data_IF_017211627994
#
_entry.id   IF_017211627994
#
_cell.length_a   1.000
_cell.length_b   1.000
_cell.length_c   1.000
_cell.angle_alpha   90.00
_cell.angle_beta   90.00
_cell.angle_gamma   90.00
#
_symmetry.space_group_name_H-M   'P 1'
#
loop_
_entity.id
_entity.type
_entity.pdbx_description
1 polymer ?
#
# COMPACT_ATOMS: atom_id res chain seq x y z
N UNK A 1 -13.23 -0.27 -18.21
CA UNK A 1 -12.39 -0.39 -17.03
C UNK A 1 -12.88 -1.05 -16.08
N UNK A 2 -12.30 -2.03 -15.07
CA UNK A 2 -12.60 -2.63 -14.05
C UNK A 2 -12.66 -1.51 -12.76
N UNK A 3 -13.76 -1.54 -11.90
CA UNK A 3 -13.08 -0.83 -10.91
C UNK A 3 -12.12 -1.35 -9.86
N UNK A 4 -11.03 -0.15 -9.59
CA UNK A 4 -9.47 -0.45 -8.56
C UNK A 4 -8.35 0.03 -9.59
N UNK A 5 -7.19 -0.72 -9.24
CA UNK A 5 -6.50 -0.17 -9.96
C UNK A 5 -5.85 -0.31 -11.28
N UNK A 6 -6.06 0.40 -12.51
CA UNK A 6 -5.95 -0.18 -13.73
C UNK A 6 -5.03 -0.45 -14.09
N UNK A 7 -4.97 -1.98 -15.03
CA UNK A 7 -4.53 -2.90 -15.77
C UNK A 7 -2.84 -2.18 -16.02
N UNK A 8 -1.93 -3.11 -15.48
CA UNK A 8 -0.32 -2.81 -16.25
C UNK A 8 -0.44 -2.17 -17.12
N UNK A 9 -1.24 -3.17 -18.42
CA UNK A 9 -1.02 -2.64 -19.87
C UNK A 9 -1.54 -1.43 -20.19
N UNK A 10 -2.70 -1.33 -19.68
CA UNK A 10 -3.52 -0.15 -19.66
C UNK A 10 -2.53 0.94 -19.02
N UNK A 11 -2.08 1.05 -17.82
CA UNK A 11 -1.25 2.00 -17.06
C UNK A 11 0.07 2.34 -17.80
N UNK A 12 0.50 1.39 -18.42
CA UNK A 12 1.86 1.35 -19.05
C UNK A 12 1.88 2.29 -20.44
N UNK A 13 0.82 1.76 -21.20
CA UNK A 13 0.13 2.27 -22.63
C UNK A 13 -0.36 3.85 -22.69
N UNK A 14 -1.26 4.28 -21.84
CA UNK A 14 -1.96 5.10 -21.85
C UNK A 14 -1.64 6.38 -20.81
N UNK A 15 -1.18 5.92 -19.66
CA UNK A 15 -0.13 7.38 -18.77
C UNK A 15 1.18 7.13 -18.67
N UNK A 16 2.11 5.94 -18.33
CA UNK A 16 3.19 6.18 -18.22
C UNK A 16 4.51 6.13 -19.61
N UNK A 17 3.75 5.67 -20.75
CA UNK A 17 4.61 6.20 -22.09
C UNK A 17 4.39 7.60 -22.40
N UNK A 18 3.43 8.00 -22.33
CA UNK A 18 3.06 9.38 -22.85
C UNK A 18 3.32 10.34 -21.89
N UNK A 19 3.73 10.18 -20.41
CA UNK A 19 4.24 11.27 -19.58
C UNK A 19 5.22 11.15 -19.32
N UNK A 20 6.29 9.79 -19.92
CA UNK A 20 7.59 9.72 -19.96
C UNK A 20 8.10 10.89 -21.12
N UNK A 21 7.69 10.68 -22.42
CA UNK A 21 7.80 11.20 -23.46
C UNK A 21 7.79 12.61 -22.94
N UNK A 22 7.32 13.79 -22.44
CA UNK A 22 7.51 15.04 -22.15
C UNK A 22 7.98 15.32 -20.80
N UNK A 23 8.70 14.08 -20.11
CA UNK A 23 9.70 14.56 -18.88
C UNK A 23 10.69 15.01 -18.53
N UNK A 24 11.56 15.60 -18.10
CA UNK A 24 12.89 16.57 -18.19
C UNK A 24 13.51 15.47 -17.61
N UNK A 25 14.66 15.81 -17.48
CA UNK A 25 15.88 15.11 -17.03
C UNK A 25 15.96 15.28 -15.47
N UNK A 26 15.39 16.63 -15.18
CA UNK A 26 15.48 16.29 -13.72
C UNK A 26 14.03 15.28 -13.32
N UNK A 27 13.34 14.54 -13.69
CA UNK A 27 12.16 14.22 -13.40
C UNK A 27 12.48 12.59 -13.04
N UNK A 28 12.51 11.46 -12.47
CA UNK A 28 12.54 10.14 -12.65
C UNK A 28 11.81 9.72 -13.38
N UNK A 29 11.74 8.24 -14.45
CA UNK A 29 11.17 8.32 -14.91
C UNK A 29 10.30 7.23 -14.52
N UNK A 30 8.98 7.19 -14.37
CA UNK A 30 7.95 6.40 -13.85
C UNK A 30 7.76 5.19 -14.50
N UNK A 31 7.54 4.51 -13.39
CA UNK A 31 7.56 2.30 -14.00
C UNK A 31 6.46 2.09 -13.25
N UNK A 32 6.13 0.68 -13.63
CA UNK A 32 5.37 -0.29 -12.69
C UNK A 32 6.24 -0.24 -11.59
N UNK A 33 5.49 -0.21 -9.88
CA UNK A 33 5.76 -0.67 -8.91
C UNK A 33 6.98 0.32 -8.52
N UNK A 34 6.36 1.56 -8.53
CA UNK A 34 7.18 2.73 -8.25
C UNK A 34 6.22 3.35 -7.27
N UNK A 35 6.44 3.20 -6.11
CA UNK A 35 5.26 4.15 -4.88
C UNK A 35 5.43 5.77 -4.86
N UNK A 36 6.66 6.33 -5.40
CA UNK A 36 6.97 7.94 -5.41
C UNK A 36 7.52 8.24 -6.91
N UNK A 37 7.37 8.93 -7.76
CA UNK A 37 7.98 10.19 -8.39
C UNK A 37 9.20 10.90 -7.72
N UNK A 38 10.34 10.89 -8.48
CA UNK A 38 11.10 11.94 -7.64
C UNK A 38 11.28 13.01 -8.83
N UNK A 39 12.07 14.23 -8.13
CA UNK A 39 12.39 15.27 -8.61
C UNK A 39 14.01 15.53 -8.21
N UNK A 40 14.81 15.27 -9.06
CA UNK A 40 16.06 16.00 -9.12
C UNK A 40 16.11 17.89 -8.91
N UNK A 41 16.67 18.27 -7.33
CA UNK A 41 16.92 19.08 -7.70
C UNK A 41 18.48 19.19 -7.33
N UNK A 42 19.22 20.70 -6.94
CA UNK A 42 20.82 20.99 -6.73
C UNK A 42 21.20 19.71 -5.81
N UNK A 43 20.76 19.75 -4.63
CA UNK A 43 21.18 19.32 -3.37
C UNK A 43 20.20 18.02 -2.93
N UNK A 44 18.81 17.82 -3.25
CA UNK A 44 18.13 16.94 -2.50
C UNK A 44 17.66 16.61 -3.58
N UNK A 45 16.55 15.58 -3.37
CA UNK A 45 15.68 14.36 -4.67
C UNK A 45 14.06 14.79 -3.42
N UNK A 46 13.15 15.24 -4.47
CA UNK A 46 11.93 15.90 -3.50
C UNK A 46 11.12 15.04 -4.55
N UNK A 47 10.54 14.17 -3.56
CA UNK A 47 9.23 12.92 -3.62
C UNK A 47 7.93 13.07 -4.00
N UNK A 48 6.97 12.61 -4.74
CA UNK A 48 5.66 13.12 -4.55
C UNK A 48 4.94 11.72 -5.00
N UNK A 49 3.86 11.16 -4.21
CA UNK A 49 2.83 10.47 -4.06
C UNK A 49 1.90 11.13 -4.32
N UNK A 50 0.36 10.61 -4.94
CA UNK A 50 -1.07 11.14 -4.71
C UNK A 50 -2.01 9.57 -4.73
N UNK A 51 -2.62 9.42 -3.55
CA UNK A 51 -3.39 8.45 -3.00
C UNK A 51 -4.64 9.23 -3.19
N UNK A 52 -6.01 8.18 -3.39
CA UNK A 52 -7.39 8.14 -3.08
C UNK A 52 -7.99 7.21 -2.81
N UNK A 53 -9.43 7.48 -2.21
CA UNK A 53 -10.55 6.59 -1.57
C UNK A 53 -10.16 6.05 -0.35
N UNK A 54 -9.71 5.14 0.23
CA UNK A 54 -9.12 4.44 1.45
C UNK A 54 -8.46 5.20 2.09
N UNK A 55 -8.45 5.87 3.75
CA UNK A 55 -7.16 6.64 3.77
C UNK A 55 -6.47 7.06 3.18
N UNK A 56 -6.57 7.90 2.46
CA UNK A 56 -5.76 8.38 1.39
C UNK A 56 -4.70 9.41 1.86
N UNK A 57 -4.38 9.93 3.08
CA UNK A 57 -3.64 10.47 3.43
C UNK A 57 -2.35 9.61 3.96
N UNK A 58 -2.44 8.04 4.75
CA UNK A 58 -1.68 7.52 5.17
C UNK A 58 -0.97 6.47 3.91
N UNK A 59 -2.12 6.04 2.88
CA UNK A 59 -1.54 5.54 1.46
C UNK A 59 -0.46 6.60 0.97
N UNK A 60 -0.61 7.76 0.37
CA UNK A 60 0.45 8.56 0.14
C UNK A 60 1.18 8.68 0.90
N UNK A 61 1.52 8.92 2.17
CA UNK A 61 2.60 9.47 2.90
C UNK A 61 3.42 7.84 3.25
N UNK A 62 2.69 6.38 3.51
CA UNK A 62 3.32 5.25 3.11
C UNK A 62 3.73 5.22 1.75
N UNK A 63 3.78 5.51 0.75
CA UNK A 63 4.81 5.46 -0.43
C UNK A 63 5.96 6.55 -0.74
N UNK A 64 5.80 7.99 -0.12
CA UNK A 64 7.16 8.26 0.25
C UNK A 64 7.83 7.75 1.29
N UNK A 65 7.50 7.00 2.38
CA UNK A 65 8.27 6.43 3.19
C UNK A 65 9.28 4.69 2.58
N UNK A 66 7.92 3.88 1.40
CA UNK A 66 8.59 2.98 0.63
C UNK A 66 9.71 3.67 0.09
N UNK A 67 9.63 4.53 -1.09
CA UNK A 67 10.32 5.17 -2.07
C UNK A 67 12.05 5.83 -1.40
N UNK A 68 11.80 5.20 0.18
CA UNK A 68 12.91 6.25 0.84
C UNK A 68 13.19 7.56 1.26
N UNK A 69 11.88 8.31 1.17
CA UNK A 69 11.70 9.61 1.27
C UNK A 69 11.41 9.58 3.25
N UNK A 70 11.46 10.83 3.99
CA UNK A 70 10.39 11.29 4.53
C UNK A 70 9.41 12.51 3.93
N UNK A 71 8.42 12.18 4.44
CA UNK A 71 7.43 13.21 4.25
C UNK A 71 7.60 14.41 5.07
N UNK A 72 7.04 15.61 4.24
CA UNK A 72 6.63 17.06 5.05
C UNK A 72 5.83 17.55 4.73
N UNK A 73 4.80 16.87 4.33
CA UNK A 73 3.41 17.48 4.27
C UNK A 73 2.59 17.03 3.20
N UNK A 74 1.16 17.34 2.93
CA UNK A 74 0.38 16.76 2.02
C UNK A 74 -0.54 18.07 1.54
N UNK A 75 -0.94 17.38 0.20
CA UNK A 75 -2.18 18.65 0.14
C UNK A 75 -3.03 17.59 -0.90
N UNK A 76 -4.36 18.17 -0.50
CA UNK A 76 -5.49 17.47 -0.52
C UNK A 76 -6.25 18.00 -2.05
N UNK A 77 -6.89 17.43 -2.80
CA UNK A 77 -8.27 18.03 -3.08
C UNK A 77 -9.63 16.87 -2.88
N UNK A 78 -10.47 18.16 -2.38
CA UNK A 78 -12.34 17.37 -2.24
C UNK A 78 -12.61 17.76 -2.87
N UNK A 79 -13.89 16.54 -3.86
CA UNK A 79 -14.86 17.09 -4.51
C UNK A 79 -16.08 16.65 -4.18
N UNK A 80 -17.13 17.39 -3.42
CA UNK A 80 -18.13 16.90 -2.89
C UNK A 80 -19.51 16.88 -3.92
N UNK A 81 -20.39 15.90 -3.60
CA UNK A 81 -20.96 16.01 -4.68
C UNK A 81 -22.39 17.34 -4.33
N UNK A 82 -23.21 17.44 -5.44
CA UNK A 82 -23.80 18.71 -5.43
C UNK A 82 -25.46 18.29 -3.93
N UNK A 83 -25.40 17.22 -4.00
CA UNK A 83 -26.21 16.39 -2.69
C UNK A 83 -26.10 16.84 -1.59
N UNK A 84 -24.86 16.94 -1.26
CA UNK A 84 -23.63 16.45 0.16
C UNK A 84 -24.37 18.24 1.03
N UNK A 85 -24.24 17.65 2.22
CA UNK A 85 -24.75 18.95 3.32
C UNK A 85 -23.17 19.04 3.84
N UNK A 86 -23.13 19.67 4.43
CA UNK A 86 -21.85 19.98 5.42
C UNK A 86 -21.11 19.38 6.35
N UNK A 87 -22.09 18.64 6.40
CA UNK A 87 -21.74 17.79 7.89
C UNK A 87 -20.90 16.70 6.99
N UNK A 88 -21.25 16.22 5.86
CA UNK A 88 -20.81 15.17 5.08
C UNK A 88 -19.00 15.58 4.99
N UNK A 89 -18.81 17.10 4.48
CA UNK A 89 -17.79 17.50 4.59
C UNK A 89 -16.78 17.71 6.10
N UNK A 90 -17.73 17.84 7.15
CA UNK A 90 -17.03 18.14 8.22
C UNK A 90 -15.85 16.11 8.80
N UNK A 91 -17.12 14.82 8.18
CA UNK A 91 -16.71 14.34 8.32
C UNK A 91 -15.59 13.56 8.06
N UNK A 92 -15.56 14.48 6.24
CA UNK A 92 -14.38 13.84 5.69
C UNK A 92 -13.08 14.66 5.71
N UNK A 93 -13.36 15.74 6.58
CA UNK A 93 -11.91 16.46 7.05
C UNK A 93 -11.75 15.80 8.80
N UNK A 94 -12.87 15.67 9.52
CA UNK A 94 -12.49 14.58 10.79
C UNK A 94 -11.58 13.29 10.10
N UNK A 95 -12.04 12.63 9.38
CA UNK A 95 -11.52 11.42 8.39
C UNK A 95 -9.89 12.05 8.39
N UNK A 96 -9.78 12.93 7.42
CA UNK A 96 -8.15 13.60 6.93
C UNK A 96 -7.17 13.84 8.64
N UNK A 97 -8.11 14.61 9.74
CA UNK A 97 -7.63 15.44 10.92
C UNK A 97 -6.73 13.54 11.81
N UNK A 98 -7.75 12.64 11.58
CA UNK A 98 -7.37 11.09 12.49
C UNK A 98 -5.90 11.04 11.46
N UNK A 99 -6.13 10.46 10.43
CA UNK A 99 -4.57 10.16 9.48
C UNK A 99 -3.59 11.50 9.86
N UNK A 100 -3.45 12.60 9.97
CA UNK A 100 -2.65 13.27 10.05
C UNK A 100 -2.09 13.34 11.92
N UNK A 101 -3.42 12.97 12.68
CA UNK A 101 -2.73 12.52 14.39
C UNK A 101 -1.86 11.14 14.03
N UNK A 102 -2.06 10.16 13.11
CA UNK A 102 -1.71 8.77 12.72
C UNK A 102 0.04 9.36 12.62
N UNK A 103 0.07 9.84 11.81
CA UNK A 103 1.01 10.03 10.53
C UNK A 103 2.21 11.01 11.02
N UNK A 104 1.21 12.48 11.77
CA UNK A 104 2.77 13.43 11.88
C UNK A 104 2.63 14.12 10.76
N UNK A 105 2.00 14.17 9.98
CA UNK A 105 1.87 14.78 8.48
C UNK A 105 1.38 15.83 8.18
N UNK A 106 1.56 17.28 8.12
CA UNK A 106 0.36 17.88 8.23
C UNK A 106 0.16 18.43 6.99
N UNK A 107 -1.21 18.73 6.95
CA UNK A 107 -2.01 19.13 5.33
C UNK A 107 -1.28 20.82 5.49
N UNK A 108 -0.83 20.73 4.28
CA UNK A 108 0.05 22.15 4.12
C UNK A 108 -0.79 22.70 2.82
N UNK A 109 -1.93 22.69 2.42
CA UNK A 109 -2.85 23.00 1.16
C UNK A 109 -3.46 22.28 0.78
N UNK A 110 -4.96 22.94 -0.15
CA UNK A 110 -5.83 21.80 -0.79
C UNK A 110 -6.32 22.53 -1.14
N UNK A 111 -7.86 22.30 -2.03
CA UNK A 111 -8.62 22.99 -2.92
C UNK A 111 -10.18 21.68 -2.50
N UNK A 112 -11.12 22.43 -2.18
CA UNK A 112 -12.40 21.84 -1.76
C UNK A 112 -13.44 22.37 -2.98
N UNK A 113 -14.45 21.68 -3.57
CA UNK A 113 -15.02 22.27 -4.75
C UNK A 113 -16.73 21.22 -4.61
N UNK A 114 -17.50 21.44 -5.40
CA UNK A 114 -18.34 20.74 -5.65
C UNK A 114 -19.11 20.49 -6.92
N UNK A 115 -19.37 19.03 -6.69
CA UNK A 115 -19.59 18.98 -8.69
C UNK A 115 -20.45 18.07 -8.52
N UNK A 116 -21.22 18.58 -9.52
CA UNK A 116 -22.22 17.21 -10.54
C UNK A 116 -22.06 16.08 -11.11
N UNK A 117 -20.04 16.14 -11.48
CA UNK A 117 -19.84 14.82 -11.84
C UNK A 117 -19.38 13.76 -11.01
N UNK A 118 -19.93 13.75 -9.68
CA UNK A 118 -19.36 12.65 -9.18
C UNK A 118 -20.48 12.55 -8.02
N UNK A 119 -20.84 11.24 -7.69
CA UNK A 119 -22.19 11.18 -7.06
C UNK A 119 -21.92 10.64 -5.88
N UNK A 120 -20.75 10.91 -4.73
CA UNK A 120 -20.13 10.47 -3.66
C UNK A 120 -19.03 11.27 -3.64
N UNK A 121 -19.00 11.85 -2.61
CA UNK A 121 -17.39 12.68 -2.11
C UNK A 121 -16.01 11.97 -2.95
N UNK A 122 -15.25 12.67 -3.43
CA UNK A 122 -13.83 12.37 -3.69
C UNK A 122 -12.77 12.76 -2.98
N UNK A 123 -12.03 11.80 -2.60
CA UNK A 123 -10.78 12.97 -1.77
C UNK A 123 -9.56 12.29 -2.25
N UNK A 124 -8.59 12.75 -2.72
CA UNK A 124 -7.28 12.90 -3.52
C UNK A 124 -6.43 13.82 -2.34
N UNK A 125 -5.26 12.98 -2.10
CA UNK A 125 -4.07 13.46 -1.30
C UNK A 125 -2.91 13.19 -2.57
N UNK A 126 -2.18 14.05 -2.57
CA UNK A 126 -0.63 14.33 -2.59
C UNK A 126 -0.02 13.88 -1.49
N UNK A 127 1.16 13.55 -0.99
CA UNK A 127 2.44 13.46 -0.26
C UNK A 127 3.64 14.27 -1.00
N UNK A 128 4.08 15.45 0.07
CA UNK A 128 6.02 15.45 -0.68
C UNK A 128 6.76 15.18 0.63
N UNK A 129 7.56 14.76 0.10
CA UNK A 129 8.89 14.41 0.88
C UNK A 129 9.98 14.24 0.32
N UNK A 130 11.55 14.38 1.18
CA UNK A 130 12.69 14.41 0.57
C UNK A 130 12.85 12.84 1.02
N UNK A 131 13.77 12.66 -0.38
CA UNK A 131 14.64 11.33 -0.51
C UNK A 131 15.45 11.30 0.51
N UNK A 132 15.71 10.49 1.36
CA UNK A 132 16.58 9.86 2.39
C UNK A 132 17.89 9.07 2.23
N UNK A 133 17.06 8.24 1.67
CA UNK A 133 17.65 7.02 1.55
C UNK A 133 17.48 6.64 0.05
N UNK A 134 18.63 6.33 -0.70
CA UNK A 134 18.84 5.61 -1.92
C UNK A 134 17.79 4.26 -2.15
N UNK A 135 16.38 3.88 -2.68
CA UNK A 135 15.95 2.45 -3.01
C UNK A 135 16.89 1.65 -3.36
N UNK A 136 17.29 0.54 -2.61
CA UNK A 136 18.28 0.06 -3.11
C UNK A 136 17.97 -0.95 -4.01
N UNK A 137 18.92 -1.55 -5.12
CA UNK A 137 18.08 -2.44 -6.31
C UNK A 137 17.66 -4.12 -5.76
N UNK A 138 16.64 -4.17 -6.24
CA UNK A 138 16.26 -5.70 -6.03
C UNK A 138 17.10 -6.79 -7.12
N UNK A 139 18.21 -7.78 -6.39
CA UNK A 139 18.90 -8.71 -6.72
C UNK A 139 18.56 -10.33 -6.88
N UNK A 140 18.93 -10.99 -7.56
CA UNK A 140 18.40 -12.34 -6.99
C UNK A 140 18.97 -12.85 -6.06
N UNK A 141 18.94 -13.73 -5.16
CA UNK A 141 19.35 -14.29 -3.66
C UNK A 141 19.10 -13.65 -2.87
N UNK A 142 18.46 -12.22 -2.68
CA UNK A 142 17.83 -11.64 -1.80
C UNK A 142 16.18 -12.54 -1.08
N UNK A 143 16.22 -12.01 0.23
CA UNK A 143 15.04 -13.02 0.87
C UNK A 143 13.97 -11.62 1.06
N UNK A 144 12.67 -12.28 0.70
CA UNK A 144 11.61 -11.48 0.52
C UNK A 144 11.40 -11.47 1.74
N UNK A 145 11.18 -10.22 3.49
CA UNK A 145 10.62 -10.41 4.14
C UNK A 145 9.54 -9.59 4.11
N UNK A 146 8.22 -9.22 5.01
CA UNK A 146 7.26 -8.55 5.15
C UNK A 146 6.82 -8.58 6.64
N UNK A 147 6.32 -7.56 6.41
CA UNK A 147 5.87 -7.06 8.14
C UNK A 147 4.50 -6.87 8.29
N UNK A 148 3.63 -6.29 9.15
CA UNK A 148 1.74 -6.49 9.50
C UNK A 148 1.79 -7.52 8.73
N UNK A 149 0.57 -7.15 8.94
CA UNK A 149 -0.62 -8.21 8.44
C UNK A 149 -1.47 -7.82 6.91
N UNK A 150 -1.61 -9.40 6.14
CA UNK A 150 -2.84 -8.97 5.11
C UNK A 150 -3.85 -8.53 5.12
N UNK A 151 -4.53 -7.65 4.45
CA UNK A 151 -5.90 -8.21 4.39
C UNK A 151 -6.63 -6.90 5.41
N UNK A 152 -5.86 -6.06 6.15
CA UNK A 152 -6.64 -5.55 7.39
C UNK A 152 -6.85 -4.24 6.72
N UNK A 153 -6.39 -3.19 5.87
CA UNK A 153 -7.60 -2.39 5.06
C UNK A 153 -8.46 -2.71 4.74
N UNK A 154 -8.30 -3.93 3.64
CA UNK A 154 -9.38 -4.45 2.98
C UNK A 154 -10.81 -4.77 4.04
N UNK A 155 -10.35 -5.26 5.11
CA UNK A 155 -11.54 -5.88 5.90
C UNK A 155 -11.94 -4.90 6.75
N UNK A 156 -11.70 -3.71 6.94
CA UNK A 156 -12.40 -2.34 8.25
C UNK A 156 -13.04 -2.09 6.80
N UNK A 157 -12.97 -1.74 5.38
CA UNK A 157 -13.47 -1.17 4.40
C UNK A 157 -15.05 -2.62 3.97
N UNK A 158 -14.81 -3.63 4.41
CA UNK A 158 -15.87 -4.76 4.68
C UNK A 158 -16.96 -4.47 5.33
N UNK A 159 -15.90 -4.14 6.89
CA UNK A 159 -16.99 -4.19 7.72
C UNK A 159 -17.67 -2.63 8.25
N UNK A 160 -17.19 -1.45 7.59
CA UNK A 160 -17.77 -0.37 7.51
C UNK A 160 -18.73 -0.33 6.33
N UNK A 161 -18.88 -1.22 5.50
CA UNK A 161 -19.78 -1.57 3.79
C UNK A 161 -21.13 -2.24 4.34
N UNK A 162 -20.41 -3.18 5.27
CA UNK A 162 -21.16 -4.15 5.02
C UNK A 162 -21.46 -4.33 6.70
N UNK A 163 -21.56 -4.05 7.60
CA UNK A 163 -21.63 -4.03 9.55
C UNK A 163 -22.61 -4.80 9.82
N UNK A 164 -23.76 -4.86 9.71
CA UNK A 164 -25.20 -5.45 9.57
C UNK A 164 -24.52 -6.71 9.09
N UNK A 165 -24.38 -7.45 8.02
CA UNK A 165 -23.61 -8.73 7.57
C UNK A 165 -22.51 -9.67 8.60
N UNK A 166 -21.99 -8.60 8.94
CA UNK A 166 -20.69 -8.69 9.64
C UNK A 166 -21.14 -9.10 11.47
N UNK A 167 -22.08 -7.93 11.90
CA UNK A 167 -22.64 -8.27 12.91
C UNK A 167 -23.88 -9.24 13.45
N UNK A 168 -24.37 -9.73 12.15
CA UNK A 168 -25.07 -11.37 12.63
C UNK A 168 -24.11 -12.65 12.76
N UNK A 169 -23.11 -12.63 12.41
CA UNK A 169 -22.24 -13.40 12.39
C UNK A 169 -21.33 -13.57 13.77
N UNK A 170 -20.80 -12.21 13.93
CA UNK A 170 -19.53 -11.78 14.66
C UNK A 170 -20.30 -10.80 16.40
N UNK A 171 -19.20 -11.12 17.29
CA UNK A 171 -19.49 -10.46 17.94
C UNK A 171 -18.56 -8.84 17.72
N UNK A 172 -19.35 -8.14 18.85
CA UNK A 172 -18.77 -6.69 18.42
C UNK A 172 -17.43 -6.54 18.69
N UNK A 173 -16.75 -7.53 19.68
CA UNK A 173 -15.59 -7.59 20.36
C UNK A 173 -14.53 -8.27 18.91
N UNK A 174 -15.10 -9.21 18.80
CA UNK A 174 -14.29 -9.62 17.39
C UNK A 174 -14.48 -9.07 16.13
N UNK A 175 -15.32 -8.24 15.57
CA UNK A 175 -15.51 -6.77 14.94
C UNK A 175 -14.03 -6.01 15.11
N UNK A 176 -13.80 -5.65 16.08
CA UNK A 176 -13.01 -4.67 16.84
C UNK A 176 -12.16 -5.23 17.06
N UNK A 177 -11.32 -6.08 17.35
CA UNK A 177 -9.93 -6.51 16.68
C UNK A 177 -9.84 -7.09 15.35
N UNK A 178 -11.13 -7.53 14.65
CA UNK A 178 -10.84 -7.48 12.72
C UNK A 178 -10.34 -6.46 12.35
N UNK A 179 -10.98 -4.96 12.81
CA UNK A 179 -10.87 -3.82 12.78
C UNK A 179 -9.45 -2.92 12.48
N UNK A 180 -8.91 -3.52 14.06
CA UNK A 180 -7.27 -2.47 14.66
C UNK A 180 -7.67 -1.05 14.41
N UNK A 181 -6.57 -1.32 14.67
CA UNK A 181 -6.30 0.55 15.49
C UNK A 181 -5.72 1.67 13.38
N UNK A 182 -5.66 2.89 13.56
CA UNK A 182 -5.58 3.05 12.70
C UNK A 182 -3.59 3.38 12.39
N UNK A 183 -2.55 2.88 13.46
CA UNK A 183 -1.14 2.95 13.85
C UNK A 183 -1.62 1.85 12.90
N UNK A 184 -2.20 0.90 12.82
CA UNK A 184 -1.31 -0.60 11.81
C UNK A 184 -1.40 -0.36 10.88
N UNK A 185 -2.04 0.60 10.20
CA UNK A 185 -2.37 1.05 8.03
C UNK A 185 -0.91 1.74 8.23
N UNK A 186 0.15 2.65 8.97
CA UNK A 186 1.02 3.45 9.10
C UNK A 186 2.26 2.73 8.91
N UNK A 187 3.09 2.32 8.30
CA UNK A 187 4.35 1.87 7.89
C UNK A 187 5.43 2.70 8.45
N UNK A 188 4.98 4.17 8.59
CA UNK A 188 6.46 4.71 8.85
C UNK A 188 7.05 4.81 10.04
N UNK A 189 6.94 4.70 11.10
CA UNK A 189 7.40 3.79 12.47
C UNK A 189 8.47 2.59 12.18
N UNK A 190 7.90 1.39 10.37
CA UNK A 190 9.27 0.53 10.57
C UNK A 190 10.00 1.47 9.98
N UNK A 191 9.80 2.18 8.66
CA UNK A 191 10.87 2.83 7.86
C UNK A 191 12.27 3.75 8.17
N UNK A 192 11.00 4.15 9.65
CA UNK A 192 12.19 5.00 10.76
C UNK A 192 13.26 3.84 11.30
N UNK A 193 12.49 3.33 12.15
CA UNK A 193 13.56 2.16 12.80
C UNK A 193 14.66 1.78 11.93
N UNK A 194 14.27 1.47 11.05
CA UNK A 194 15.63 0.66 9.75
C UNK A 194 16.21 1.44 9.45
N UNK A 195 16.21 3.15 9.37
CA UNK A 195 16.86 3.97 8.92
C UNK A 195 17.88 4.47 9.97
N UNK A 196 17.54 4.31 11.46
CA UNK A 196 17.80 4.90 12.22
C UNK A 196 19.23 3.88 13.06
N UNK A 197 18.92 2.29 12.20
CA UNK A 197 19.80 1.50 12.28
C UNK A 197 20.86 1.44 11.03
N UNK A 198 20.37 2.36 9.72
CA UNK A 198 21.65 2.34 9.34
C UNK A 198 21.21 1.06 7.76
N UNK A 199 20.10 0.56 8.24
CA UNK A 199 19.44 -0.60 7.40
C UNK A 199 18.99 0.28 5.75
N UNK A 200 19.40 -0.12 4.61
CA UNK A 200 19.23 0.38 3.32
C UNK A 200 18.71 -1.22 2.66
N UNK A 201 17.52 -1.61 2.51
CA UNK A 201 16.82 -1.89 1.46
C UNK A 201 15.64 -1.68 0.59
N UNK A 202 15.57 -2.75 -0.48
CA UNK A 202 14.09 -2.16 -0.90
C UNK A 202 13.04 -2.54 -0.40
N UNK A 203 12.15 -1.74 -0.64
CA UNK A 203 11.04 -1.20 0.29
C UNK A 203 9.61 -0.94 -1.09
N UNK A 204 8.61 -1.57 -0.78
CA UNK A 204 7.19 -1.43 -1.25
C UNK A 204 6.29 -1.84 -0.27
N UNK A 205 5.32 -0.34 -0.37
CA UNK A 205 4.11 -0.54 0.39
C UNK A 205 3.48 -1.50 -0.16
N UNK A 206 2.61 -2.45 0.74
CA UNK A 206 1.35 -3.53 -0.38
C UNK A 206 -0.04 -2.25 0.30
N UNK A 207 -0.64 -2.35 -1.27
CA UNK A 207 -1.84 -1.97 -0.68
C UNK A 207 -3.24 -2.86 -1.99
N UNK A 208 -3.48 -1.93 -2.77
CA UNK A 208 -4.55 -2.54 -3.61
C UNK A 208 -4.01 -3.29 -4.22
N UNK A 209 -4.99 -4.43 -4.54
CA UNK A 209 -4.49 -6.10 -4.83
C UNK A 209 -4.29 -6.54 -4.22
N UNK A 210 -3.51 -6.11 -2.99
CA UNK A 210 -3.07 -7.00 -1.87
C UNK A 210 -1.58 -7.74 -2.10
N UNK A 211 -1.04 -8.53 -1.04
CA UNK A 211 0.34 -9.20 -1.23
C UNK A 211 0.78 -9.51 -2.59
N UNK A 212 -0.41 -10.39 -3.62
CA UNK A 212 0.22 -11.01 -4.72
C UNK A 212 0.18 -9.77 -5.65
N UNK A 213 -0.71 -8.58 -5.84
CA UNK A 213 -0.16 -7.22 -6.38
C UNK A 213 0.73 -6.64 -6.34
N UNK A 214 1.68 -6.82 -4.56
CA UNK A 214 2.76 -6.02 -4.55
C UNK A 214 3.67 -6.96 -4.74
N UNK A 215 3.69 -8.04 -4.36
CA UNK A 215 4.72 -9.32 -5.49
C UNK A 215 4.41 -9.34 -6.46
N UNK A 216 4.24 -8.68 -7.25
CA UNK A 216 3.80 -8.71 -9.00
C UNK A 216 4.97 -6.98 -9.30
N UNK A 217 4.20 -6.47 -8.60
CA UNK A 217 5.05 -4.96 -8.84
C UNK A 217 6.59 -4.78 -8.50
N UNK A 218 6.69 -5.67 -7.02
CA UNK A 218 7.96 -5.55 -6.82
C UNK A 218 8.78 -6.66 -7.97
N UNK A 219 8.28 -7.74 -8.82
CA UNK A 219 9.02 -8.39 -9.96
C UNK A 219 9.15 -7.66 -11.35
N UNK A 220 8.24 -6.73 -10.94
CA UNK A 220 8.28 -6.12 -12.56
C UNK A 220 9.21 -4.25 -12.16
N UNK A 221 9.19 -4.10 -11.18
CA UNK A 221 10.14 -2.83 -10.90
C UNK A 221 11.82 -3.08 -11.34
N UNK A 222 11.66 -4.56 -10.21
CA UNK A 222 13.16 -5.30 -10.58
C UNK A 222 13.76 -6.00 -11.58
N UNK A 223 12.77 -6.75 -12.40
CA UNK A 223 13.16 -7.50 -13.70
C UNK A 223 13.59 -8.52 -13.49
N UNK A 224 12.45 -9.45 -12.10
CA UNK A 224 13.13 -10.49 -11.57
C UNK A 224 12.10 -11.50 -11.33
N UNK A 225 12.51 -12.49 -11.29
CA UNK A 225 11.18 -13.68 -10.70
C UNK A 225 11.47 -13.73 -9.02
N UNK A 226 10.52 -14.35 -8.59
CA UNK A 226 10.77 -14.58 -7.07
C UNK A 226 9.97 -16.36 -6.90
N UNK A 227 10.37 -17.01 -5.62
CA UNK A 227 9.57 -17.92 -5.14
C UNK A 227 9.33 -17.31 -3.20
N UNK A 228 8.19 -17.48 -3.34
CA UNK A 228 7.12 -17.26 -2.11
C UNK A 228 6.42 -18.84 -1.56
N UNK A 229 6.87 -18.72 -0.31
CA UNK A 229 5.72 -20.40 0.54
C UNK A 229 4.82 -18.99 1.31
N UNK A 230 3.43 -19.67 0.64
CA UNK A 230 2.11 -18.86 1.25
C UNK A 230 2.29 -18.87 2.03
N UNK A 231 2.34 -19.77 3.15
CA UNK A 231 2.20 -20.40 4.28
C UNK A 231 2.97 -19.23 5.48
N UNK A 232 3.90 -18.73 5.02
CA UNK A 232 4.57 -17.88 5.71
C UNK A 232 4.42 -16.35 5.52
N UNK A 233 3.31 -15.78 4.89
CA UNK A 233 2.70 -14.86 4.74
C UNK A 233 1.55 -14.53 6.01
N UNK A 234 2.36 -13.54 6.71
CA UNK A 234 1.37 -12.67 8.18
C UNK A 234 -0.45 -12.64 7.75
N UNK A 235 -1.35 -13.37 8.21
CA UNK A 235 -2.72 -12.72 8.49
C UNK A 235 -3.17 -13.07 9.74
N UNK A 236 -4.43 -12.38 9.86
CA UNK A 236 -4.72 -12.48 11.42
C UNK A 236 -6.06 -13.31 11.31
N UNK A 237 -6.39 -14.66 12.16
CA UNK A 237 -7.51 -15.05 12.00
C UNK A 237 -8.90 -14.23 11.58
N UNK A 238 -8.83 -13.31 12.39
CA UNK A 238 -9.96 -11.96 11.87
C UNK A 238 -10.11 -12.11 10.81
N UNK A 239 -9.35 -11.40 9.88
CA UNK A 239 -9.09 -11.44 8.75
C UNK A 239 -9.46 -12.57 7.75
N UNK A 240 -9.27 -13.76 8.05
CA UNK A 240 -9.43 -14.87 7.31
C UNK A 240 -10.80 -15.02 7.26
N UNK A 241 -12.03 -15.38 8.76
CA UNK A 241 -13.04 -15.37 9.09
C UNK A 241 -13.89 -14.45 8.36
N UNK A 242 -13.45 -13.24 8.30
CA UNK A 242 -14.01 -11.71 7.55
C UNK A 242 -14.35 -11.99 6.41
N UNK A 243 -13.06 -12.70 5.61
CA UNK A 243 -12.99 -12.91 3.70
C UNK A 243 -13.54 -14.37 3.78
N UNK A 244 -14.18 -14.98 4.54
CA UNK A 244 -14.60 -16.63 4.26
C UNK A 244 -16.51 -15.53 4.18
N UNK A 245 -16.38 -14.81 5.47
CA UNK A 245 -17.78 -14.61 5.10
C UNK A 245 -18.29 -13.74 4.00
N UNK A 246 -17.66 -12.99 3.52
CA UNK A 246 -17.73 -12.35 2.19
C UNK A 246 -17.33 -13.50 0.94
N UNK A 247 -16.78 -14.67 1.04
CA UNK A 247 -16.02 -15.18 -0.12
C UNK A 247 -15.27 -14.68 -0.85
N UNK A 248 -14.58 -14.14 -0.46
CA UNK A 248 -13.08 -13.39 -0.61
C UNK A 248 -11.69 -13.89 -0.39
N UNK A 249 -10.71 -13.72 -1.29
CA UNK A 249 -9.31 -14.15 -1.13
C UNK A 249 -8.73 -12.57 -0.57
N UNK A 250 -8.45 -13.57 1.01
CA UNK A 250 -7.35 -12.24 1.71
C UNK A 250 -5.93 -11.85 1.13
N UNK A 251 -6.10 -13.02 0.19
CA UNK A 251 -4.07 -12.69 -0.40
C UNK A 251 -4.36 -11.37 -1.61
N UNK A 252 -5.50 -10.96 -1.84
CA UNK A 252 -5.70 -10.23 -3.39
C UNK A 252 -6.63 -9.22 -2.62
N UNK A 253 -6.64 -9.06 -1.25
CA UNK A 253 -7.28 -8.16 -0.99
C UNK A 253 -6.35 -6.90 -0.05
N UNK A 254 -6.75 -5.81 -0.33
CA UNK A 254 -6.16 -3.85 0.22
C UNK A 254 -5.39 -4.44 1.72
N UNK A 255 -4.27 -4.30 1.59
CA UNK A 255 -3.33 -4.77 2.30
C UNK A 255 -2.56 -3.44 3.50
N UNK A 256 -3.02 -1.95 3.29
CA UNK A 256 -2.43 -1.28 4.01
C UNK A 256 -2.03 -1.39 5.53
N UNK A 257 -0.69 -0.86 5.41
CA UNK A 257 0.17 -1.23 6.96
C UNK A 257 0.82 -2.49 6.71
N UNK A 258 1.02 -3.39 5.64
CA UNK A 258 1.65 -4.13 5.41
C UNK A 258 3.37 -3.84 4.72
N UNK A 259 4.70 -3.69 4.57
CA UNK A 259 6.03 -3.94 4.02
C UNK A 259 5.91 -5.25 3.64
N UNK A 260 6.72 -4.88 1.99
CA UNK A 260 7.80 -6.10 1.69
C UNK A 260 8.73 -4.85 1.78
N UNK A 261 9.95 -5.96 2.05
CA UNK A 261 10.99 -5.62 1.91
C UNK A 261 11.95 -6.80 1.07
N UNK A 262 13.07 -6.27 0.63
CA UNK A 262 14.66 -7.11 0.13
C UNK A 262 15.56 -6.92 0.58
N UNK A 263 16.16 -8.09 0.87
CA UNK A 263 17.81 -7.72 1.54
C UNK A 263 18.37 -9.00 1.54
N UNK A 264 19.52 -9.03 1.66
CA UNK A 264 20.49 -10.14 1.69
C UNK A 264 20.99 -10.23 3.05
N UNK A 265 20.44 -8.91 3.66
CA UNK A 265 20.59 -9.23 4.90
C UNK A 265 19.61 -9.18 5.93
N UNK A 266 18.61 -10.27 5.63
CA UNK A 266 17.17 -10.64 6.43
C UNK A 266 17.73 -10.60 7.61
N UNK A 267 18.27 -11.45 8.51
CA UNK A 267 18.84 -11.55 9.96
C UNK A 267 19.02 -10.42 10.23
N UNK A 268 19.42 -9.20 9.75
CA UNK A 268 19.76 -7.69 10.67
C UNK A 268 18.35 -7.13 10.63
N UNK A 269 17.91 -7.29 9.59
CA UNK A 269 16.01 -6.44 9.19
C UNK A 269 15.37 -7.16 10.44
N UNK A 270 15.47 -8.65 10.77
CA UNK A 270 14.13 -9.19 11.58
C UNK A 270 14.55 -8.45 13.04
N UNK A 271 16.21 -8.97 13.20
CA UNK A 271 16.12 -8.47 14.29
C UNK A 271 16.33 -6.78 15.24
N UNK A 272 16.28 -6.04 14.01
CA UNK A 272 16.17 -5.09 14.50
C UNK A 272 14.53 -4.90 14.53
N UNK A 273 13.72 -5.10 14.53
CA UNK A 273 12.64 -5.00 14.22
C UNK A 273 11.81 -5.84 15.27
N UNK A 274 12.73 -7.13 15.50
CA UNK A 274 11.85 -7.74 16.73
C UNK A 274 12.52 -7.08 17.92
N UNK A 275 13.27 -6.35 17.97
CA UNK A 275 13.89 -5.59 19.49
C UNK A 275 12.98 -4.22 20.03
N UNK A 276 12.00 -4.08 18.76
CA UNK A 276 11.10 -2.75 18.69
C UNK A 276 10.04 -3.17 19.01
N UNK A 277 9.41 -4.85 18.67
CA UNK A 277 8.26 -5.66 18.94
C UNK A 277 7.18 -5.06 17.54
N UNK A 278 7.99 -5.18 16.66
CA UNK A 278 7.47 -5.31 15.03
C UNK A 278 7.71 -6.82 14.32
N UNK A 279 6.86 -7.26 14.07
CA UNK A 279 6.81 -8.86 14.02
C UNK A 279 7.21 -8.75 12.58
N UNK A 280 7.98 -9.24 12.00
CA UNK A 280 8.69 -9.71 10.61
C UNK A 280 9.34 -10.63 10.04
N UNK A 281 9.05 -11.68 9.06
CA UNK A 281 9.16 -12.99 8.64
C UNK A 281 9.69 -12.99 7.34
N UNK A 282 10.65 -13.79 7.04
CA UNK A 282 10.92 -14.13 5.33
C UNK A 282 9.95 -14.82 4.81
N UNK A 283 8.95 -14.40 3.79
CA UNK A 283 8.57 -15.30 2.76
C UNK A 283 8.78 -15.93 1.94
N UNK A 284 10.07 -15.22 1.42
CA UNK A 284 10.40 -16.02 0.05
C UNK A 284 11.47 -15.32 -0.03
N UNK A 285 12.21 -15.36 -1.66
CA UNK A 285 12.97 -15.32 -2.20
C UNK A 285 12.97 -14.49 -3.72
N UNK A 286 14.17 -13.88 -3.87
CA UNK A 286 14.13 -13.28 -5.26
C UNK A 286 15.09 -14.42 -5.91
N UNK A 287 14.54 -14.41 -7.32
CA UNK A 287 15.30 -15.59 -8.10
C UNK A 287 16.15 -14.43 -9.56
N UNK A 288 16.58 -15.40 -10.22
CA UNK A 288 17.09 -15.30 -11.92
C UNK A 288 15.96 -15.13 -12.84
N UNK A 289 15.88 -14.81 -13.40
CA UNK A 289 14.71 -14.42 -15.11
C UNK A 289 13.34 -14.17 -14.13
N UNK A 290 12.00 -14.45 -15.05
CA UNK A 290 10.96 -13.96 -15.08
C UNK A 290 9.89 -15.11 -14.60
N UNK A 291 10.01 -16.12 -14.05
CA UNK A 291 9.34 -17.01 -13.01
C UNK A 291 9.10 -16.66 -11.36
N UNK A 292 7.81 -16.87 -11.20
CA UNK A 292 7.18 -16.37 -10.17
C UNK A 292 6.31 -17.22 -9.39
N UNK A 293 6.94 -18.19 -8.48
CA UNK A 293 6.69 -19.36 -7.89
C UNK A 293 5.61 -19.13 -6.73
N UNK A 294 4.35 -19.15 -6.71
CA UNK A 294 3.90 -19.73 -4.87
C UNK A 294 4.32 -20.90 -4.55
N UNK A 295 4.51 -21.27 -3.84
CA UNK A 295 4.62 -23.20 -2.82
C UNK A 295 3.36 -23.02 -1.81
N UNK A 296 2.80 -23.29 -1.92
CA UNK A 296 2.46 -24.23 -0.72
C UNK A 296 2.36 -25.84 -0.30
N UNK A 297 3.40 -26.55 0.75
CA UNK A 297 3.63 -27.52 0.67
C UNK A 297 4.70 -28.03 -0.36
N UNK A 298 3.78 -29.28 -1.32
CA UNK A 298 4.39 -29.68 -2.25
C UNK A 298 3.65 -29.32 -3.63
N UNK A 299 2.70 -28.30 -3.62
CA UNK A 299 2.39 -27.85 -4.55
C UNK A 299 2.98 -26.23 -5.26
N UNK A 300 3.03 -26.46 -6.42
CA UNK A 300 3.97 -25.12 -6.76
C UNK A 300 2.51 -24.35 -7.97
N UNK A 301 2.46 -22.91 -7.45
CA UNK A 301 1.38 -22.65 -8.65
C UNK A 301 2.11 -21.22 -9.37
N UNK A 302 2.21 -20.90 -10.94
CA UNK A 302 2.70 -19.12 -11.03
C UNK A 302 1.38 -18.08 -10.21
N UNK A 303 2.52 -17.16 -9.80
CA UNK A 303 1.83 -16.32 -9.71
C UNK A 303 0.95 -15.22 -10.61
N UNK A 304 -0.39 -15.24 -10.26
CA UNK A 304 -0.79 -14.34 -11.06
C UNK A 304 -1.43 -12.82 -10.87
N UNK A 305 -0.93 -12.16 -11.68
CA UNK A 305 -1.74 -10.67 -11.33
C UNK A 305 -2.94 -10.45 -11.17
N UNK A 306 -3.55 -9.67 -9.63
CA UNK A 306 -4.82 -9.86 -9.35
C UNK A 306 -5.20 -8.82 -10.53
N UNK A 307 -6.41 -9.18 -11.59
CA UNK A 307 -7.54 -8.86 -12.20
C UNK A 307 -8.20 -7.51 -11.67
N UNK A 308 -8.09 -7.71 -10.37
CA UNK A 308 -8.86 -6.52 -9.46
C UNK A 308 -8.63 -6.37 -8.53
N UNK A 309 -8.78 -6.06 -7.34
CA UNK A 309 -8.86 -6.15 -6.17
C UNK A 309 -10.23 -6.64 -5.39
N UNK A 310 -10.13 -7.90 -4.53
CA UNK A 310 -11.06 -8.25 -4.19
C UNK A 310 -11.89 -8.02 -3.60
N UNK A 311 -11.65 -6.64 -2.65
CA UNK A 311 -13.38 -5.60 -2.66
C UNK A 311 -13.75 -5.40 -3.56
N UNK A 312 -13.59 -5.50 -4.59
CA UNK A 312 -14.76 -5.07 -5.59
C UNK A 312 -15.13 -6.30 -6.75
N UNK A 313 -14.91 -7.20 -5.96
CA UNK A 313 -15.82 -8.84 -6.49
C UNK A 313 -17.07 -9.09 -5.79
N UNK A 314 -17.24 -8.63 -4.40
CA UNK A 314 -18.56 -8.86 -3.44
C UNK A 314 -19.77 -8.63 -4.25
N UNK A 315 -20.31 -9.84 -4.57
CA UNK A 315 -21.74 -10.07 -4.98
C UNK A 315 -22.89 -9.02 -4.16
N UNK A 316 -23.68 -8.44 -4.11
CA UNK A 316 -24.49 -7.82 -3.53
C UNK A 316 -25.71 -8.46 -3.36
#
# INVERSE_FOLDING_TARGET
MKAGKVSDTILSRAVLKPVNTVRTTQVERLDIGQDAGGIKLEDMELLTASACGYMPLIKAVNNIYAAGGVPLGVSDCIVMNEEAREIRLREVIAGLTRQVAVTGVPVTGGHTTVSGSVSAPVVTVTAAGVRKQKRAAIAPGQSIIMTGYIGLSGVRQLIDRYSDRAGEVYSRDYIAEAYGSDEELYIGNIVNILRENNISCYMHDVSEGGILGALWDMCEYGHTGLEVDIRSIQVKQEIIEICELFNINPYELESMGCLLMTSQQDCDIIDVLNNHNIEACVIGRITKGNQRILRNRDEERFLELPKQDALYGIDE
#
